data_IF_021195429923
#
_entry.id   IF_021195429923
#
_cell.length_a   1.000
_cell.length_b   1.000
_cell.length_c   1.000
_cell.angle_alpha   90.00
_cell.angle_beta   90.00
_cell.angle_gamma   90.00
#
_symmetry.space_group_name_H-M   'P 1'
#
loop_
_entity.id
_entity.type
_entity.pdbx_description
1 polymer ?
#
# COMPACT_ATOMS: atom_id res chain seq x y z
N UNK A 1 -1.24 -6.38 -14.37
CA UNK A 1 -0.57 -7.19 -13.51
C UNK A 1 0.93 -6.47 -13.33
N UNK A 2 1.45 -7.21 -12.13
CA UNK A 2 2.91 -6.62 -12.25
C UNK A 2 3.73 -7.93 -11.74
N UNK A 3 4.91 -8.27 -12.77
CA UNK A 3 5.94 -9.20 -12.51
C UNK A 3 6.59 -8.97 -10.88
N UNK A 4 7.17 -9.22 -10.30
CA UNK A 4 8.01 -9.05 -8.99
C UNK A 4 8.60 -9.99 -8.46
N UNK A 5 9.81 -9.72 -7.67
CA UNK A 5 10.43 -11.36 -6.99
C UNK A 5 10.70 -10.95 -5.70
N UNK A 6 10.62 -12.48 -5.36
CA UNK A 6 10.29 -12.71 -3.77
C UNK A 6 11.56 -13.50 -3.66
N UNK A 7 12.28 -13.13 -2.39
CA UNK A 7 13.74 -13.97 -2.29
C UNK A 7 14.03 -15.06 -3.74
N UNK A 8 14.33 -14.22 -4.80
CA UNK A 8 14.92 -14.53 -5.64
C UNK A 8 13.77 -15.15 -7.08
N UNK A 9 12.62 -15.81 -6.99
CA UNK A 9 11.69 -16.45 -7.05
C UNK A 9 10.62 -15.10 -7.98
N UNK A 10 10.26 -15.07 -8.95
CA UNK A 10 9.12 -14.10 -9.79
C UNK A 10 8.00 -14.92 -9.10
N UNK A 11 7.22 -13.78 -8.87
CA UNK A 11 5.58 -13.76 -8.78
C UNK A 11 4.71 -12.56 -9.36
N UNK A 12 3.54 -13.19 -9.87
CA UNK A 12 2.87 -12.25 -10.12
C UNK A 12 1.72 -11.47 -9.02
N UNK A 13 1.50 -10.50 -9.50
CA UNK A 13 0.26 -9.66 -8.74
C UNK A 13 -1.33 -9.92 -9.06
N UNK A 14 -1.94 -10.06 -8.15
CA UNK A 14 -3.30 -10.10 -8.72
C UNK A 14 -4.30 -8.88 -9.59
N UNK A 15 -3.40 -7.83 -10.03
CA UNK A 15 -4.08 -6.50 -10.85
C UNK A 15 -2.71 -5.74 -10.89
N UNK A 16 -2.82 -4.82 -11.72
CA UNK A 16 -1.93 -3.60 -11.85
C UNK A 16 -1.83 -2.63 -11.03
N UNK A 17 -0.63 -1.71 -11.44
CA UNK A 17 -0.75 -0.76 -10.28
C UNK A 17 -1.55 0.34 -10.79
N UNK A 18 -2.13 1.54 -10.63
CA UNK A 18 -2.63 2.48 -11.27
C UNK A 18 -1.24 3.81 -11.96
N UNK A 19 -1.76 3.95 -12.95
CA UNK A 19 -0.65 4.91 -13.31
C UNK A 19 -0.97 6.24 -13.36
N UNK A 20 0.71 6.79 -13.09
CA UNK A 20 0.78 7.97 -12.66
C UNK A 20 -0.34 9.25 -13.47
N UNK A 21 -1.02 9.99 -13.17
CA UNK A 21 -1.51 11.43 -13.30
C UNK A 21 -3.17 10.54 -13.42
N UNK A 22 -3.38 9.19 -12.95
CA UNK A 22 -4.77 8.65 -12.96
C UNK A 22 -5.75 8.59 -11.65
N UNK A 23 -6.70 9.15 -11.31
CA UNK A 23 -7.31 9.27 -9.85
C UNK A 23 -7.23 8.15 -9.33
N UNK A 24 -6.75 8.43 -8.06
CA UNK A 24 -6.15 6.81 -7.40
C UNK A 24 -7.15 5.87 -6.71
N UNK A 25 -7.59 4.48 -7.02
CA UNK A 25 -8.79 3.86 -6.78
C UNK A 25 -9.30 3.82 -5.47
N UNK A 26 -10.39 3.88 -4.63
CA UNK A 26 -10.80 4.06 -3.90
C UNK A 26 -10.08 2.89 -2.63
N UNK A 27 -10.63 2.92 -1.66
CA UNK A 27 -10.24 1.94 -0.79
C UNK A 27 -11.05 1.95 0.84
N UNK A 28 -11.09 0.71 1.78
CA UNK A 28 -11.58 1.24 3.01
C UNK A 28 -10.81 -0.13 3.78
N UNK A 29 -10.19 0.47 4.32
CA UNK A 29 -8.72 -0.04 5.18
C UNK A 29 -9.20 -0.10 6.55
N UNK A 30 -8.58 -0.94 7.74
CA UNK A 30 -9.04 -1.22 9.17
C UNK A 30 -7.95 -0.17 9.59
N UNK A 31 -8.08 1.00 10.30
CA UNK A 31 -7.49 1.55 11.55
C UNK A 31 -7.25 0.75 12.36
N UNK A 32 -5.98 1.57 13.40
CA UNK A 32 -5.62 1.02 14.58
C UNK A 32 -6.77 0.99 15.64
N UNK A 33 -7.57 1.46 15.70
CA UNK A 33 -9.03 1.63 16.54
C UNK A 33 -10.17 0.71 15.53
N UNK A 34 -10.11 0.22 14.88
CA UNK A 34 -10.71 -0.91 14.31
C UNK A 34 -12.17 -0.10 13.41
N UNK A 35 -11.47 1.31 13.03
CA UNK A 35 -12.70 2.20 12.16
C UNK A 35 -11.83 1.75 10.88
N UNK A 36 -12.96 1.99 10.16
CA UNK A 36 -13.04 1.74 8.59
C UNK A 36 -12.54 3.37 8.02
N UNK A 37 -11.67 2.91 7.15
CA UNK A 37 -10.53 4.65 6.93
C UNK A 37 -10.26 4.29 5.16
N UNK A 38 -10.72 5.07 5.01
CA UNK A 38 -10.60 5.45 3.50
C UNK A 38 -9.85 7.01 2.56
N UNK A 39 -9.88 6.90 1.58
CA UNK A 39 -9.17 7.90 1.52
C UNK A 39 -9.60 9.23 1.26
N UNK A 40 -10.84 9.65 1.91
CA UNK A 40 -11.78 11.09 2.37
C UNK A 40 -11.53 10.90 3.80
N UNK A 41 -11.33 10.37 4.77
CA UNK A 41 -10.26 10.47 5.84
C UNK A 41 -9.21 11.15 6.16
N UNK A 42 -8.62 11.66 4.84
CA UNK A 42 -7.47 11.99 4.39
C UNK A 42 -6.90 13.51 3.46
N UNK A 43 -8.80 13.60 3.07
CA UNK A 43 -9.21 14.78 2.07
C UNK A 43 -8.07 16.26 2.06
N UNK A 44 -7.70 16.88 1.20
CA UNK A 44 -7.44 18.38 0.73
C UNK A 44 -5.80 17.91 1.62
N UNK A 45 -5.44 16.62 1.50
CA UNK A 45 -3.63 16.19 1.87
C UNK A 45 -3.13 15.34 0.36
N UNK A 46 -1.87 16.03 0.57
CA UNK A 46 -1.44 14.65 -0.53
C UNK A 46 -0.74 13.49 0.57
N UNK A 47 -1.07 12.23 -0.43
CA UNK A 47 -0.85 10.60 0.51
C UNK A 47 -0.15 10.12 -0.14
N UNK A 48 0.51 9.84 0.68
CA UNK A 48 1.94 8.31 0.48
C UNK A 48 1.34 7.15 0.99
N UNK A 49 0.81 5.69 0.11
CA UNK A 49 0.53 4.97 0.29
C UNK A 49 1.99 3.80 0.48
N UNK A 50 2.73 3.66 1.82
CA UNK A 50 3.52 3.03 2.01
C UNK A 50 3.22 1.04 2.15
N UNK A 51 3.11 0.48 1.18
CA UNK A 51 2.65 -0.87 1.14
C UNK A 51 3.59 -1.92 1.55
N UNK A 52 3.76 -2.51 2.69
CA UNK A 52 4.72 -3.19 2.98
C UNK A 52 3.64 -4.95 3.27
N UNK A 53 4.78 -6.16 3.24
CA UNK A 53 4.15 -7.06 3.44
C UNK A 53 4.06 -7.73 4.24
N UNK A 54 4.24 -6.91 5.28
CA UNK A 54 4.21 -6.68 6.75
C UNK A 54 5.10 -6.40 7.64
N UNK A 55 4.29 -5.01 8.43
CA UNK A 55 5.26 -4.07 9.75
C UNK A 55 6.01 -5.34 10.61
N UNK A 56 5.57 -6.60 11.10
CA UNK A 56 5.67 -7.49 11.84
C UNK A 56 7.34 -8.10 11.58
N UNK A 57 7.65 -7.44 10.34
CA UNK A 57 9.02 -7.88 10.23
C UNK A 57 10.22 -6.41 9.87
N UNK A 58 11.45 -7.11 10.79
CA UNK A 58 12.32 -5.87 10.68
C UNK A 58 13.36 -5.14 9.59
N UNK A 59 12.47 -5.96 8.27
CA UNK A 59 13.31 -4.64 7.35
C UNK A 59 12.09 -3.68 6.94
N UNK A 60 10.53 -4.24 7.02
CA UNK A 60 9.31 -3.38 6.39
C UNK A 60 8.95 -2.88 7.65
N UNK A 61 9.69 -2.83 8.89
CA UNK A 61 9.41 -1.88 10.16
C UNK A 61 10.11 -0.80 9.57
N UNK A 62 11.21 -1.17 9.50
CA UNK A 62 12.41 0.08 8.69
C UNK A 62 12.20 1.06 8.29
N UNK A 63 11.27 0.55 6.29
CA UNK A 63 10.94 1.22 5.34
C UNK A 63 9.82 1.79 5.75
N UNK A 64 9.01 2.03 6.99
CA UNK A 64 8.20 2.72 7.45
C UNK A 64 8.27 3.76 8.42
N UNK A 65 9.66 3.83 9.20
CA UNK A 65 10.19 4.84 10.09
C UNK A 65 10.60 6.14 9.36
N UNK A 66 10.63 5.94 8.06
CA UNK A 66 11.07 7.37 7.68
C UNK A 66 9.81 8.28 6.48
#
# INVERSE_FOLDING_TARGET
>A
MATITFKGEPLETCGSLPEVGTIAPNFSLTGADLVDVGLEAFAGKAKVLNIVPSLDTGICAMSAKR
#
